data_IF_811121899578
#
_entry.id   IF_811121899578
#
_cell.length_a   1.000
_cell.length_b   1.000
_cell.length_c   1.000
_cell.angle_alpha   90.00
_cell.angle_beta   90.00
_cell.angle_gamma   90.00
#
_symmetry.space_group_name_H-M   'P 1'
#
loop_
_entity.id
_entity.type
_entity.pdbx_description
1 polymer ?
#
# COMPACT_ATOMS: atom_id res chain seq x y z
N UNK A 1 44.53 -8.94 -50.90
CA UNK A 1 44.04 -8.90 -50.87
C UNK A 1 43.88 -8.81 -50.59
N UNK A 2 43.46 -8.81 -49.84
CA UNK A 2 43.43 -8.00 -49.54
C UNK A 2 42.90 -8.01 -48.71
N UNK A 3 42.33 -8.12 -48.51
CA UNK A 3 41.57 -8.31 -48.33
C UNK A 3 40.72 -8.39 -47.46
N UNK A 4 41.20 -8.26 -47.10
CA UNK A 4 41.24 -8.73 -46.41
C UNK A 4 40.49 -8.55 -46.05
N UNK A 5 40.40 -8.65 -45.81
CA UNK A 5 40.27 -8.13 -45.13
C UNK A 5 39.98 -7.97 -44.20
N UNK A 6 39.47 -7.72 -44.51
CA UNK A 6 38.53 -7.10 -43.88
C UNK A 6 37.83 -7.70 -43.44
N UNK A 7 37.90 -8.01 -43.66
CA UNK A 7 37.72 -8.25 -42.61
C UNK A 7 37.22 -8.57 -41.84
N UNK A 8 37.63 -8.48 -41.91
CA UNK A 8 37.48 -8.44 -40.71
C UNK A 8 36.56 -7.66 -39.93
N UNK A 9 36.89 -7.77 -40.39
CA UNK A 9 35.97 -7.09 -39.58
C UNK A 9 35.26 -6.84 -39.22
N UNK A 10 34.67 -7.10 -39.02
CA UNK A 10 34.24 -7.04 -38.50
C UNK A 10 34.02 -7.00 -37.76
N UNK A 11 33.38 -7.93 -37.66
CA UNK A 11 33.07 -7.69 -36.87
C UNK A 11 32.74 -7.44 -35.87
N UNK A 12 32.66 -7.20 -35.52
CA UNK A 12 32.38 -6.54 -35.28
C UNK A 12 31.29 -6.70 -34.54
N UNK A 13 31.33 -6.64 -34.94
CA UNK A 13 30.46 -6.47 -34.01
C UNK A 13 30.03 -6.74 -33.37
N UNK A 14 29.91 -6.67 -33.25
CA UNK A 14 29.35 -6.90 -32.41
C UNK A 14 28.57 -6.50 -31.57
N UNK A 15 28.68 -6.61 -31.28
CA UNK A 15 28.42 -6.28 -30.36
C UNK A 15 27.67 -6.46 -29.56
N UNK A 16 27.71 -6.59 -29.71
CA UNK A 16 27.02 -6.27 -29.29
C UNK A 16 26.36 -6.37 -28.20
N UNK A 17 25.82 -6.53 -28.02
CA UNK A 17 25.58 -6.33 -27.08
C UNK A 17 25.33 -5.95 -26.54
N UNK A 18 25.33 -6.03 -26.08
CA UNK A 18 24.57 -6.18 -25.10
C UNK A 18 23.77 -5.95 -24.60
N UNK A 19 23.17 -5.51 -24.37
CA UNK A 19 22.59 -5.33 -23.89
C UNK A 19 21.60 -5.45 -22.47
N UNK A 20 21.69 -5.32 -21.82
CA UNK A 20 21.12 -5.36 -20.95
C UNK A 20 20.44 -5.06 -20.92
N UNK A 21 19.74 -5.09 -20.31
CA UNK A 21 19.06 -4.42 -19.74
C UNK A 21 18.93 -4.51 -18.73
N UNK A 22 18.96 -4.27 -18.12
CA UNK A 22 18.64 -4.67 -17.04
C UNK A 22 17.38 -4.41 -16.60
N UNK A 23 16.80 -4.81 -16.15
CA UNK A 23 15.70 -4.55 -15.71
C UNK A 23 15.76 -4.25 -14.19
N UNK A 24 15.78 -3.59 -14.08
CA UNK A 24 15.42 -3.08 -12.81
C UNK A 24 14.32 -3.64 -12.05
N UNK A 25 14.32 -4.02 -11.44
CA UNK A 25 13.60 -4.89 -10.47
C UNK A 25 12.89 -3.86 -10.12
N UNK A 26 11.54 -4.25 -10.78
CA UNK A 26 10.78 -3.42 -9.93
C UNK A 26 10.41 -3.21 -8.87
N UNK A 27 10.08 -2.41 -8.98
CA UNK A 27 10.35 -1.61 -7.23
C UNK A 27 9.35 -2.82 -6.48
N UNK A 28 9.18 -2.86 -5.37
CA UNK A 28 8.57 -3.75 -4.59
C UNK A 28 7.57 -2.99 -3.85
N UNK A 29 7.09 -1.77 -4.66
CA UNK A 29 6.20 -0.91 -4.12
C UNK A 29 4.66 -1.66 -4.08
N UNK A 30 4.45 -1.82 -3.02
CA UNK A 30 2.94 -2.06 -2.89
C UNK A 30 1.76 -1.09 -3.46
N UNK A 31 0.77 -1.70 -4.43
CA UNK A 31 -0.19 -0.44 -5.09
C UNK A 31 -1.12 0.20 -4.35
N UNK A 32 -1.05 -0.42 -2.82
CA UNK A 32 -1.71 0.79 -2.09
C UNK A 32 -0.78 1.73 -1.18
N UNK A 33 0.56 1.48 -1.17
CA UNK A 33 1.60 2.47 -0.75
C UNK A 33 0.88 3.82 -0.87
N UNK A 34 1.42 4.68 0.30
CA UNK A 34 1.05 6.36 0.24
C UNK A 34 -0.08 6.84 1.70
N UNK A 35 -0.59 8.20 1.12
CA UNK A 35 -1.01 8.69 2.78
C UNK A 35 -2.62 8.39 2.55
N UNK A 36 -2.98 8.05 3.15
CA UNK A 36 -4.29 8.08 2.80
C UNK A 36 -5.52 9.13 4.22
N UNK A 37 -6.71 9.39 3.97
CA UNK A 37 -7.19 10.16 4.55
C UNK A 37 -8.29 9.41 5.34
N UNK A 38 -8.31 8.84 6.35
CA UNK A 38 -9.29 8.00 6.80
C UNK A 38 -10.57 8.35 7.74
N UNK A 39 -11.68 8.22 7.14
CA UNK A 39 -13.06 8.77 8.37
C UNK A 39 -13.28 7.44 9.06
N UNK A 40 -13.53 7.30 10.35
CA UNK A 40 -14.22 6.22 10.89
C UNK A 40 -15.67 7.09 11.92
N UNK A 41 -16.78 6.26 11.03
CA UNK A 41 -17.91 6.51 11.81
C UNK A 41 -18.75 5.90 13.22
N UNK A 42 -18.74 6.04 14.03
CA UNK A 42 -19.51 5.42 14.68
C UNK A 42 -21.12 4.82 14.76
N UNK A 43 -21.58 3.44 14.19
CA UNK A 43 -23.09 3.26 13.83
C UNK A 43 -24.16 2.72 15.11
N UNK A 44 -23.50 2.43 16.22
CA UNK A 44 -23.34 1.55 17.20
C UNK A 44 -22.37 1.52 18.64
N UNK A 45 -22.95 2.06 19.71
CA UNK A 45 -22.37 2.44 20.78
C UNK A 45 -21.92 3.80 21.10
N UNK A 46 -21.27 4.84 21.99
CA UNK A 46 -21.02 5.41 22.64
C UNK A 46 -19.78 6.27 21.77
N UNK A 47 -18.89 5.59 21.43
CA UNK A 47 -17.90 6.39 20.76
C UNK A 47 -17.77 7.35 19.66
N UNK A 48 -16.84 8.17 19.90
CA UNK A 48 -16.95 9.59 18.86
C UNK A 48 -17.82 9.04 17.74
N UNK A 49 -18.51 9.71 17.09
CA UNK A 49 -19.33 9.32 16.04
C UNK A 49 -18.68 9.96 15.01
N UNK A 50 -17.78 10.26 14.63
CA UNK A 50 -16.80 10.70 13.51
C UNK A 50 -15.59 10.89 13.85
N UNK A 51 -14.27 10.40 13.49
CA UNK A 51 -13.10 11.11 13.01
C UNK A 51 -12.28 10.73 12.22
N UNK A 52 -11.40 11.44 11.76
CA UNK A 52 -10.76 11.32 10.68
C UNK A 52 -9.33 11.38 10.79
N UNK A 53 -8.52 10.79 10.52
CA UNK A 53 -6.98 10.89 10.32
C UNK A 53 -6.63 10.44 9.36
N UNK A 54 -5.04 10.53 9.31
CA UNK A 54 -4.02 10.12 8.42
C UNK A 54 -3.30 8.83 8.80
N UNK A 55 -3.43 8.04 7.70
CA UNK A 55 -2.53 7.08 7.89
C UNK A 55 -1.68 6.93 7.09
N UNK A 56 -0.48 6.31 7.04
CA UNK A 56 0.56 5.86 6.43
C UNK A 56 0.64 4.24 5.73
N UNK A 57 0.19 3.56 4.83
CA UNK A 57 1.09 2.53 3.86
C UNK A 57 2.00 2.75 3.43
N UNK A 58 2.82 1.98 3.90
CA UNK A 58 4.30 1.60 3.16
C UNK A 58 4.48 -0.09 3.58
N UNK A 59 4.69 -0.54 2.28
CA UNK A 59 4.76 -2.04 1.63
C UNK A 59 3.91 -2.90 2.65
N UNK A 60 3.04 -2.02 2.47
CA UNK A 60 1.70 -3.45 2.95
C UNK A 60 1.51 -3.22 4.20
N UNK A 61 2.14 -2.07 4.97
CA UNK A 61 1.78 -2.10 6.83
C UNK A 61 1.68 -0.79 6.70
N UNK A 62 0.56 -1.02 7.93
CA UNK A 62 0.08 0.73 8.09
C UNK A 62 0.23 1.03 9.36
N UNK A 63 0.55 2.42 8.90
CA UNK A 63 1.30 2.91 10.68
C UNK A 63 0.73 4.41 10.86
N UNK A 64 0.64 5.36 11.80
CA UNK A 64 0.29 6.62 11.98
C UNK A 64 0.73 7.28 13.40
N UNK A 65 1.04 8.45 13.09
CA UNK A 65 1.94 8.86 14.13
C UNK A 65 1.06 9.31 15.39
N UNK A 66 1.54 8.75 16.50
CA UNK A 66 0.64 9.02 17.95
C UNK A 66 -0.18 8.06 17.85
N UNK A 67 -0.35 6.97 17.04
CA UNK A 67 -1.17 6.01 17.69
C UNK A 67 -0.45 4.60 17.21
N UNK A 68 -1.22 3.21 17.96
CA UNK A 68 -0.34 2.23 18.38
C UNK A 68 -1.89 1.21 17.38
N UNK A 69 -0.78 1.64 16.22
CA UNK A 69 -1.73 1.01 14.88
C UNK A 69 -0.92 -0.45 14.67
N UNK A 70 -1.59 -1.28 14.29
CA UNK A 70 -0.64 -2.41 13.62
C UNK A 70 -1.88 -3.01 12.84
N UNK A 71 -1.18 -3.16 10.93
CA UNK A 71 -2.23 -3.59 10.35
C UNK A 71 -1.39 -3.83 8.97
N UNK A 72 -2.04 -4.16 8.08
CA UNK A 72 -1.60 -5.22 6.99
C UNK A 72 -2.79 -4.59 5.48
N UNK A 73 -1.84 -4.46 4.44
CA UNK A 73 -3.10 -3.86 3.31
C UNK A 73 -2.45 -4.83 2.01
N UNK A 74 -3.07 -6.32 2.03
CA UNK A 74 -2.96 -6.92 1.14
C UNK A 74 -2.24 -6.61 -0.39
N UNK A 75 -2.22 -7.38 -1.41
CA UNK A 75 -2.07 -6.51 -2.97
C UNK A 75 -3.31 -6.81 -3.26
N UNK A 76 -3.87 -7.27 -3.27
CA UNK A 76 -5.21 -7.42 -3.39
C UNK A 76 -6.28 -6.22 -2.48
N UNK A 77 -5.60 -5.41 -1.90
CA UNK A 77 -6.50 -4.26 -1.18
C UNK A 77 -7.32 -4.58 0.14
N UNK A 78 -7.05 -6.10 0.38
CA UNK A 78 -7.77 -6.20 1.83
C UNK A 78 -6.76 -5.96 3.12
N UNK A 79 -7.77 -5.27 3.83
CA UNK A 79 -7.17 -4.62 5.29
C UNK A 79 -7.34 -5.41 6.37
N UNK A 80 -6.78 -5.09 6.83
CA UNK A 80 -6.79 -5.59 8.35
C UNK A 80 -5.60 -4.53 9.34
N UNK A 81 -6.77 -4.58 10.55
CA UNK A 81 -6.25 -3.49 11.54
C UNK A 81 -6.31 -3.46 12.87
N UNK A 82 -5.55 -3.31 13.94
CA UNK A 82 -5.77 -3.14 14.84
C UNK A 82 -5.31 -1.99 15.27
N UNK A 83 -6.31 -1.06 15.99
CA UNK A 83 -5.99 0.07 16.49
C UNK A 83 -6.39 0.63 17.75
N UNK A 84 -5.01 0.35 18.56
CA UNK A 84 -5.75 1.10 20.64
C UNK A 84 -6.23 -0.40 21.21
N UNK A 85 -6.65 -1.22 20.17
CA UNK A 85 -7.59 -2.30 20.97
C UNK A 85 -9.15 -2.52 20.06
N UNK A 86 -8.95 -1.87 18.50
CA UNK A 86 -10.26 -1.67 18.05
C UNK A 86 -9.57 -2.57 17.00
N UNK A 87 -10.53 -3.62 16.13
CA UNK A 87 -10.60 -3.60 14.99
C UNK A 87 -11.07 -3.12 13.74
N UNK A 88 -10.13 -2.68 12.81
CA UNK A 88 -10.86 -2.96 11.73
C UNK A 88 -10.44 -3.88 10.08
N UNK A 89 -11.32 -3.89 9.25
CA UNK A 89 -11.54 -4.71 8.06
C UNK A 89 -11.70 -4.27 6.89
N UNK A 90 -11.41 -4.05 5.49
CA UNK A 90 -11.86 -3.98 4.43
C UNK A 90 -11.50 -4.27 3.23
N UNK A 91 -11.78 -3.01 2.44
CA UNK A 91 -10.99 -3.14 1.48
C UNK A 91 -10.77 -2.07 0.48
N UNK A 92 -9.54 -2.23 -0.04
CA UNK A 92 -8.98 -0.91 -0.85
C UNK A 92 -9.24 -1.06 -2.62
N UNK A 93 -9.20 0.00 -3.20
CA UNK A 93 -9.80 -0.42 -4.37
C UNK A 93 -9.16 0.66 -5.41
N UNK A 94 -8.05 1.15 -6.12
CA UNK A 94 -7.80 2.49 -6.61
C UNK A 94 -7.44 2.88 -5.89
N UNK A 95 -8.07 4.68 -5.48
CA UNK A 95 -7.97 5.20 -4.90
C UNK A 95 -8.73 5.56 -3.77
N UNK A 96 -9.70 4.22 -3.31
CA UNK A 96 -10.79 4.81 -2.43
C UNK A 96 -10.60 3.11 -1.34
N UNK A 97 -11.53 3.47 -0.23
CA UNK A 97 -11.73 1.92 0.38
C UNK A 97 -12.86 1.88 1.25
N UNK A 98 -12.90 1.22 2.35
CA UNK A 98 -13.99 1.33 2.74
C UNK A 98 -13.90 -0.21 3.65
N UNK A 99 -14.46 0.12 5.03
CA UNK A 99 -14.88 -1.22 5.57
C UNK A 99 -15.58 -1.23 7.05
N UNK A 100 -15.37 -2.00 8.05
CA UNK A 100 -15.91 -2.09 9.18
C UNK A 100 -15.21 -2.46 10.01
N UNK A 101 -15.48 -1.65 11.60
CA UNK A 101 -14.74 -1.75 12.77
C UNK A 101 -15.82 -1.83 14.02
N UNK A 102 -14.72 -2.36 15.01
CA UNK A 102 -15.41 -2.68 16.39
C UNK A 102 -14.34 -2.37 17.24
N UNK A 103 -15.14 -1.97 18.29
CA UNK A 103 -14.07 -1.74 19.52
C UNK A 103 -14.86 -1.39 20.70
N UNK A 104 -14.57 -0.62 21.61
CA UNK A 104 -14.69 -0.13 23.06
C UNK A 104 -14.68 0.97 23.47
N UNK A 105 -15.33 1.59 23.92
CA UNK A 105 -15.73 2.86 24.89
C UNK A 105 -16.01 2.81 26.56
N UNK A 106 -15.03 3.28 27.64
CA UNK A 106 -15.43 2.40 28.42
C UNK A 106 -15.97 1.17 28.74
N UNK A 107 -15.28 -0.04 28.41
CA UNK A 107 -15.95 -1.25 27.98
C UNK A 107 -17.44 -1.39 27.34
N UNK A 108 -17.65 -0.35 26.77
CA UNK A 108 -18.99 -0.37 26.48
C UNK A 108 -18.32 -0.82 24.46
N UNK A 109 -19.14 -2.09 23.74
CA UNK A 109 -19.34 -1.89 22.62
C UNK A 109 -19.39 -0.93 21.48
N UNK A 110 -18.59 -0.60 20.87
CA UNK A 110 -18.92 0.48 19.46
C UNK A 110 -19.06 -0.25 18.61
N UNK A 111 -19.27 0.01 17.29
CA UNK A 111 -19.00 -0.67 15.84
C UNK A 111 -19.67 0.50 14.80
N UNK A 112 -18.88 0.38 13.84
CA UNK A 112 -19.52 1.07 13.05
C UNK A 112 -18.64 1.06 11.30
N UNK A 113 -18.20 2.19 10.46
CA UNK A 113 -17.74 1.83 9.21
C UNK A 113 -16.53 3.12 9.52
N UNK A 114 -15.48 2.35 8.31
CA UNK A 114 -14.71 3.52 7.87
C UNK A 114 -14.68 3.66 6.48
N UNK A 115 -14.32 4.66 6.08
CA UNK A 115 -13.78 4.96 4.70
C UNK A 115 -12.55 5.40 4.23
N UNK A 116 -11.70 5.43 3.46
CA UNK A 116 -10.75 6.43 2.84
C UNK A 116 -10.38 6.84 1.85
N UNK A 117 -9.80 7.54 1.66
CA UNK A 117 -9.20 8.03 0.00
C UNK A 117 -7.74 8.29 0.02
N UNK A 118 -7.10 7.82 -0.98
CA UNK A 118 -5.98 8.07 -0.73
C UNK A 118 -5.34 9.48 -1.17
N UNK A 119 -4.35 10.07 -0.85
CA UNK A 119 -3.97 11.72 -0.74
C UNK A 119 -3.31 11.84 -2.27
#
# INVERSE_FOLDING_TARGET
MRSIRIRDMLLASLAVTATVVATAPVSAQQPYDGLWQVTVRTQTGSCEPSTSSTVTVSEGKISAQGAAISGTVGSGGLVRVSINGAYANGQLSGKSGSGKWNGASAGVPCSGRWEASRQ
#
